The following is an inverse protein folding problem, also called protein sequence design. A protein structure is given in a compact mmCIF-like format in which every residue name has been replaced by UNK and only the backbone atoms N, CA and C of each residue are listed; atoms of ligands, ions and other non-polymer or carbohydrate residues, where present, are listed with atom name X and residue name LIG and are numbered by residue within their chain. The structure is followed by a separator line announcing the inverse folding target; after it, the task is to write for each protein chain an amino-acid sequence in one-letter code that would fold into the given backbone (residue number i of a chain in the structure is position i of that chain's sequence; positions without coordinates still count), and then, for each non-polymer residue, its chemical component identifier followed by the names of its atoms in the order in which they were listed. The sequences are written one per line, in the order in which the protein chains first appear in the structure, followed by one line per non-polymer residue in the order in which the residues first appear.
data_IF_369254650154
#
_entry.id   IF_369254650154
#
_cell.length_a   1.000
_cell.length_b   1.000
_cell.length_c   1.000
_cell.angle_alpha   90.00
_cell.angle_beta   90.00
_cell.angle_gamma   90.00
#
_symmetry.space_group_name_H-M   'P 1'
#
loop_
_entity.id
_entity.type
_entity.pdbx_description
1 polymer ?
#
# COMPACT_ATOMS: atom_id res chain seq x y z
N UNK A 1 -23.97 13.79 -6.29
CA UNK A 1 -23.07 13.55 -5.38
C UNK A 1 -21.60 14.47 -5.45
N UNK A 2 -21.53 15.25 -4.52
CA UNK A 2 -20.09 16.01 -4.18
C UNK A 2 -18.82 14.88 -3.92
N UNK A 3 -18.15 14.66 -5.21
CA UNK A 3 -16.78 13.80 -5.04
C UNK A 3 -16.29 14.75 -3.99
N UNK A 4 -15.87 14.10 -3.05
CA UNK A 4 -15.03 14.56 -1.90
C UNK A 4 -13.79 14.78 -2.40
N UNK A 5 -13.24 15.76 -2.54
CA UNK A 5 -11.62 15.93 -3.47
C UNK A 5 -10.60 15.01 -2.37
N UNK A 6 -10.01 14.07 -2.59
CA UNK A 6 -9.09 13.78 -1.43
C UNK A 6 -7.55 14.25 -0.95
N UNK A 7 -7.71 13.88 0.22
CA UNK A 7 -6.92 14.96 1.05
C UNK A 7 -5.60 14.49 0.52
N UNK A 8 -4.52 15.57 0.99
CA UNK A 8 -3.03 15.33 0.53
C UNK A 8 -2.85 15.39 2.10
N UNK A 9 -2.33 13.94 2.55
CA UNK A 9 -1.92 13.98 4.24
C UNK A 9 -0.39 13.65 4.12
N UNK A 10 0.40 14.17 5.07
CA UNK A 10 1.52 14.17 5.21
C UNK A 10 2.00 13.19 6.50
N UNK A 11 2.21 11.84 6.23
CA UNK A 11 2.44 10.79 7.25
C UNK A 11 4.37 10.82 7.94
N UNK A 12 4.30 11.41 9.49
CA UNK A 12 5.38 11.22 9.80
C UNK A 12 6.28 9.82 9.89
N UNK A 13 7.33 9.19 9.40
CA UNK A 13 7.88 7.67 9.24
C UNK A 13 9.44 8.01 10.45
N UNK A 14 9.50 7.80 11.07
CA UNK A 14 10.80 8.01 11.79
C UNK A 14 11.50 9.60 11.97
N UNK A 15 12.45 9.39 10.86
CA UNK A 15 13.07 10.99 10.36
C UNK A 15 12.92 11.61 8.98
N UNK A 16 11.44 10.73 8.56
CA UNK A 16 10.84 11.46 7.07
C UNK A 16 9.66 11.47 7.35
N UNK A 17 9.10 12.42 6.46
CA UNK A 17 7.79 12.52 6.14
C UNK A 17 7.18 11.80 4.92
N UNK A 18 6.38 11.13 4.82
CA UNK A 18 5.83 10.47 3.10
C UNK A 18 4.47 11.27 3.00
N UNK A 19 4.46 11.70 1.61
CA UNK A 19 3.42 11.93 1.28
C UNK A 19 2.14 10.62 0.99
N UNK A 20 1.03 11.37 1.20
CA UNK A 20 -0.29 10.26 0.30
C UNK A 20 -1.45 11.02 0.19
N UNK A 21 -2.16 10.72 -0.57
CA UNK A 21 -4.09 11.72 -0.68
C UNK A 21 -5.03 9.97 0.08
N UNK A 22 -5.60 10.74 0.51
CA UNK A 22 -6.52 9.90 1.19
C UNK A 22 -7.71 10.22 1.47
N UNK A 23 -8.66 9.44 0.46
CA UNK A 23 -10.28 9.61 0.10
C UNK A 23 -10.69 8.26 1.21
N UNK A 24 -11.85 8.82 1.86
CA UNK A 24 -12.81 8.47 2.78
C UNK A 24 -14.51 8.75 2.21
N UNK A 25 -14.92 7.75 2.05
CA UNK A 25 -16.44 7.68 1.29
C UNK A 25 -17.10 7.61 3.32
N UNK A 26 -18.19 8.56 3.43
CA UNK A 26 -19.06 8.04 4.66
C UNK A 26 -19.48 6.64 4.35
N UNK A 27 -19.61 6.26 6.11
CA UNK A 27 -19.89 5.40 6.29
C UNK A 27 -19.41 4.15 5.72
N UNK A 28 -17.75 4.14 6.03
CA UNK A 28 -17.14 3.44 5.79
C UNK A 28 -16.25 2.77 7.08
N UNK A 29 -15.61 1.34 7.15
CA UNK A 29 -14.69 0.87 8.19
C UNK A 29 -13.65 0.48 7.72
N UNK A 30 -13.58 0.25 6.57
CA UNK A 30 -12.37 -0.12 5.22
C UNK A 30 -11.85 0.74 5.16
N UNK A 31 -10.60 0.20 5.12
CA UNK A 31 -8.97 1.16 4.08
C UNK A 31 -8.53 0.82 3.60
N UNK A 32 -8.10 1.09 2.12
CA UNK A 32 -7.46 0.05 1.74
C UNK A 32 -6.13 1.24 1.31
N UNK A 33 -4.59 0.51 1.78
CA UNK A 33 -3.30 1.37 1.26
C UNK A 33 -2.81 0.71 0.25
N UNK A 34 -2.33 1.79 -0.88
CA UNK A 34 -2.01 1.40 -2.01
C UNK A 34 -0.45 1.71 -1.47
N UNK A 35 0.68 0.31 -1.86
CA UNK A 35 1.80 0.23 -2.31
C UNK A 35 1.90 0.27 -3.69
N UNK A 36 2.76 1.34 -3.68
CA UNK A 36 3.28 1.49 -5.36
C UNK A 36 4.36 1.01 -5.89
N UNK A 37 4.60 0.49 -7.49
CA UNK A 37 5.97 -0.38 -7.41
C UNK A 37 7.37 0.68 -7.89
N UNK A 38 8.27 0.36 -7.58
CA UNK A 38 9.68 1.10 -8.35
C UNK A 38 9.10 1.97 -9.73
N UNK A 39 9.68 3.05 -10.10
CA UNK A 39 9.67 3.99 -10.70
C UNK A 39 7.72 4.41 -10.78
N UNK A 40 7.39 4.38 -9.75
CA UNK A 40 5.83 4.78 -9.34
C UNK A 40 5.67 5.51 -8.69
N UNK A 41 4.43 5.84 -8.21
CA UNK A 41 4.54 7.10 -7.16
C UNK A 41 2.01 6.83 -6.85
N UNK A 42 2.28 8.10 -5.67
CA UNK A 42 0.31 8.14 -5.90
C UNK A 42 0.07 8.89 -6.82
N UNK A 43 0.63 9.01 -8.04
CA UNK A 43 -0.12 9.45 -9.12
C UNK A 43 -0.33 8.66 -9.99
N UNK A 44 0.14 7.31 -9.70
CA UNK A 44 -0.38 6.37 -11.02
C UNK A 44 -1.75 6.09 -11.60
N UNK A 45 -1.95 6.44 -12.20
CA UNK A 45 -3.07 6.20 -13.37
C UNK A 45 -3.48 5.07 -12.95
N UNK A 46 -3.14 3.75 -12.96
CA UNK A 46 -3.91 2.85 -12.57
C UNK A 46 -4.14 2.29 -10.85
N UNK A 47 -3.21 2.70 -10.37
CA UNK A 47 -3.70 2.88 -8.89
C UNK A 47 -4.88 3.29 -8.44
N UNK A 48 -4.96 4.89 -8.69
CA UNK A 48 -5.98 6.19 -9.03
C UNK A 48 -7.48 5.40 -9.44
N UNK A 49 -7.20 4.69 -10.69
CA UNK A 49 -8.43 4.19 -11.20
C UNK A 49 -8.62 2.64 -10.39
N UNK A 50 -8.54 1.96 -9.66
CA UNK A 50 -8.78 0.97 -8.87
C UNK A 50 -9.26 2.09 -7.34
N UNK A 51 -8.53 2.54 -7.13
CA UNK A 51 -8.86 3.59 -5.52
C UNK A 51 -10.45 4.01 -6.02
N UNK A 52 -10.43 4.60 -7.10
CA UNK A 52 -11.49 5.55 -7.37
C UNK A 52 -12.93 4.57 -7.68
N UNK A 53 -13.03 3.24 -8.03
CA UNK A 53 -13.71 2.41 -8.13
C UNK A 53 -13.85 1.49 -6.70
N UNK A 54 -12.87 1.70 -5.92
CA UNK A 54 -13.03 0.93 -4.43
C UNK A 54 -13.67 2.23 -3.51
N UNK A 55 -13.41 3.44 -3.86
CA UNK A 55 -14.00 4.16 -2.93
C UNK A 55 -15.28 5.09 -3.55
N UNK A 56 -16.13 4.25 -4.80
CA UNK A 56 -17.10 4.30 -5.07
C UNK A 56 -17.97 3.03 -4.66
N UNK A 57 -17.21 1.63 -4.13
CA UNK A 57 -17.70 0.75 -3.23
C UNK A 57 -18.07 0.69 -1.61
N UNK A 58 -17.84 2.59 -1.38
CA UNK A 58 -17.60 2.76 -0.16
C UNK A 58 -16.36 1.91 0.68
N UNK A 59 -15.51 2.43 0.27
CA UNK A 59 -13.80 1.86 1.00
C UNK A 59 -12.89 3.45 1.15
N UNK A 60 -12.30 3.45 1.76
CA UNK A 60 -11.47 4.39 1.96
C UNK A 60 -9.97 3.92 1.51
N UNK A 61 -9.42 4.57 0.97
CA UNK A 61 -8.25 4.06 -0.29
C UNK A 61 -6.97 5.60 0.12
N UNK A 62 -5.80 5.06 0.71
CA UNK A 62 -4.68 5.77 0.93
C UNK A 62 -3.82 5.07 -0.11
N UNK A 63 -3.36 6.17 -1.47
CA UNK A 63 -2.45 6.40 -2.24
C UNK A 63 -1.37 6.79 -1.60
N UNK A 64 0.11 6.03 -1.17
CA UNK A 64 1.01 6.56 -0.48
C UNK A 64 2.37 6.39 -0.96
N UNK A 65 2.99 7.49 -1.17
CA UNK A 65 4.70 7.47 -1.51
C UNK A 65 5.24 7.04 -0.07
N UNK A 66 6.17 5.50 -0.73
CA UNK A 66 7.25 4.69 0.47
C UNK A 66 8.47 5.88 0.44
N UNK A 67 8.44 6.15 -0.60
CA UNK A 67 9.75 6.94 -0.83
C UNK A 67 9.75 8.74 -0.70
N UNK A 68 10.19 9.47 -0.15
CA UNK A 68 11.02 10.62 -0.09
C UNK A 68 11.16 10.97 -1.80
N UNK A 69 10.85 12.12 -1.98
CA UNK A 69 11.47 13.25 -3.41
C UNK A 69 12.90 12.44 -3.53
N UNK A 70 13.81 12.91 -2.74
CA UNK A 70 14.89 12.51 -2.34
C UNK A 70 15.36 10.82 -2.93
N UNK A 71 14.84 10.46 -1.79
CA UNK A 71 15.24 8.93 -2.20
C UNK A 71 14.73 7.99 -3.09
N UNK A 72 13.31 9.02 -4.03
CA UNK A 72 13.45 8.35 -4.99
C UNK A 72 13.93 8.36 -6.14
N UNK A 73 14.74 9.28 -6.08
CA UNK A 73 15.74 9.45 -7.22
C UNK A 73 16.68 8.45 -7.25
N UNK A 74 17.35 7.90 -5.99
CA UNK A 74 17.87 6.37 -6.11
C UNK A 74 18.17 5.10 -6.45
N UNK A 75 18.14 4.90 -7.63
CA UNK A 75 17.61 3.57 -7.83
C UNK A 75 17.63 2.19 -6.68
N UNK A 76 18.56 2.05 -5.71
CA UNK A 76 18.88 1.28 -4.57
C UNK A 76 17.47 1.60 -3.30
N UNK A 77 17.15 2.87 -3.25
CA UNK A 77 15.55 2.74 -2.66
C UNK A 77 14.69 2.31 -3.21
N UNK A 78 14.58 2.41 -4.02
CA UNK A 78 13.42 1.64 -5.15
C UNK A 78 13.40 -0.12 -5.10
N UNK A 79 14.08 -0.42 -4.74
CA UNK A 79 14.48 -1.65 -4.86
C UNK A 79 15.07 -2.50 -3.44
N UNK A 80 14.87 -1.68 -2.50
CA UNK A 80 15.05 -1.87 -0.67
C UNK A 80 13.72 -2.43 -0.67
N UNK A 81 13.64 -3.72 -0.50
CA UNK A 81 12.31 -4.41 0.12
C UNK A 81 12.15 -4.09 1.39
N UNK A 82 13.33 -4.28 2.06
CA UNK A 82 13.43 -4.50 3.56
C UNK A 82 12.79 -2.78 4.20
N UNK A 83 13.43 -1.66 3.17
CA UNK A 83 12.98 -0.31 3.69
C UNK A 83 11.53 -0.03 3.01
N UNK A 84 11.18 -0.70 2.37
CA UNK A 84 9.91 -0.65 1.81
C UNK A 84 8.65 -1.13 2.54
N UNK A 85 8.82 -2.31 3.14
CA UNK A 85 8.48 -2.81 4.38
C UNK A 85 8.19 -2.28 5.59
N UNK A 86 9.26 -1.74 5.88
CA UNK A 86 8.89 -0.98 6.97
C UNK A 86 8.51 0.21 6.97
N UNK A 87 8.31 0.95 5.75
CA UNK A 87 8.18 2.12 5.39
C UNK A 87 6.28 2.06 5.38
N UNK A 88 5.75 0.87 4.95
CA UNK A 88 4.41 0.60 4.34
C UNK A 88 3.69 0.27 6.02
N UNK A 89 4.62 -0.52 7.09
CA UNK A 89 4.59 -0.90 8.54
C UNK A 89 4.19 0.16 9.10
N UNK A 90 5.02 1.09 8.99
CA UNK A 90 4.50 2.40 9.94
C UNK A 90 3.48 3.32 9.35
N UNK A 91 3.44 3.27 7.97
CA UNK A 91 2.26 4.00 7.50
C UNK A 91 0.57 3.35 8.00
N UNK A 92 0.94 2.09 7.88
CA UNK A 92 -0.34 1.47 8.92
C UNK A 92 -0.89 1.69 10.07
N UNK A 93 0.54 1.72 10.69
CA UNK A 93 0.37 1.75 12.03
C UNK A 93 -0.19 3.50 12.46
N UNK A 94 0.35 4.06 11.79
CA UNK A 94 0.09 5.38 11.80
C UNK A 94 -1.71 5.67 11.61
N UNK A 95 -2.27 5.05 10.54
CA UNK A 95 -3.27 4.73 9.87
C UNK A 95 -4.58 4.37 11.36
N UNK A 96 -4.02 3.38 12.08
CA UNK A 96 -4.06 2.68 13.56
C UNK A 96 -4.05 3.94 14.71
N UNK A 97 -3.53 4.65 14.51
CA UNK A 97 -3.16 5.40 15.83
C UNK A 97 -4.77 6.70 15.66
N UNK A 98 -5.00 7.33 14.63
CA UNK A 98 -5.89 8.07 14.43
C UNK A 98 -7.15 7.24 14.71
N UNK A 99 -7.46 8.44 15.24
CA UNK A 99 -9.02 7.96 16.20
C UNK A 99 -10.01 7.34 15.47
N UNK A 100 -10.42 8.28 14.64
CA UNK A 100 -10.98 7.51 13.56
C UNK A 100 -11.06 6.34 13.27
N UNK A 101 -9.76 6.19 12.40
CA UNK A 101 -9.16 5.19 11.65
C UNK A 101 -9.18 3.71 12.52
N UNK A 102 -9.16 3.70 13.93
CA UNK A 102 -8.63 3.17 14.78
C UNK A 102 -9.46 1.33 14.46
N UNK A 103 -10.68 1.40 14.58
CA UNK A 103 -11.59 0.24 14.39
C UNK A 103 -11.52 -0.03 12.80
N UNK A 104 -11.23 0.94 11.88
CA UNK A 104 -10.53 -0.05 11.02
C UNK A 104 -10.53 -1.23 10.02
N UNK A 105 -11.33 -1.94 9.41
CA UNK A 105 -10.18 -3.08 8.51
C UNK A 105 -9.38 -2.29 7.59
N UNK A 106 -8.23 -2.80 7.87
CA UNK A 106 -6.89 -2.53 6.53
C UNK A 106 -6.79 -3.32 5.48
N UNK A 107 -6.66 -3.20 4.37
CA UNK A 107 -6.29 -4.23 3.39
C UNK A 107 -5.21 -3.43 2.72
N UNK A 108 -4.18 -3.96 2.01
CA UNK A 108 -3.13 -3.45 1.21
C UNK A 108 -3.10 -3.94 -0.35
N UNK A 109 -3.51 -3.05 -1.09
CA UNK A 109 -2.87 -3.36 -2.47
C UNK A 109 -1.32 -2.86 -3.27
N UNK A 110 -0.69 -3.65 -3.73
CA UNK A 110 0.87 -3.48 -3.75
C UNK A 110 0.65 -4.26 -5.51
N UNK A 111 1.44 -3.40 -6.11
CA UNK A 111 1.92 -3.39 -7.44
C UNK A 111 3.21 -3.66 -7.28
N UNK A 112 3.63 -4.56 -8.41
CA UNK A 112 5.65 -5.03 -8.20
C UNK A 112 6.21 -4.91 -7.15
N UNK A 113 7.14 -4.48 -6.84
CA UNK A 113 8.08 -4.26 -5.75
C UNK A 113 6.97 -3.98 -4.20
N UNK A 114 6.13 -2.93 -4.84
CA UNK A 114 5.07 -2.31 -3.85
C UNK A 114 4.12 -4.11 -3.25
N UNK A 115 4.08 -4.60 -3.60
CA UNK A 115 3.62 -6.08 -3.75
C UNK A 115 4.31 -7.13 -2.64
N UNK A 116 5.98 -6.85 -3.19
CA UNK A 116 6.95 -7.50 -2.12
C UNK A 116 6.62 -7.28 -0.65
N UNK A 117 6.30 -5.54 -0.76
CA UNK A 117 6.40 -4.70 0.64
C UNK A 117 5.29 -5.24 1.16
N UNK A 118 4.01 -5.05 0.58
CA UNK A 118 2.96 -5.38 1.36
C UNK A 118 3.04 -7.10 1.99
N UNK A 119 3.62 -7.74 1.26
CA UNK A 119 3.12 -9.40 2.00
C UNK A 119 4.58 -9.04 3.33
N UNK A 120 5.48 -8.03 2.95
CA UNK A 120 6.41 -8.16 4.08
C UNK A 120 5.54 -7.75 5.28
N UNK A 121 5.26 -6.27 5.04
CA UNK A 121 4.35 -5.96 6.30
C UNK A 121 3.00 -6.46 6.64
N UNK A 122 2.55 -7.50 5.56
CA UNK A 122 1.35 -8.47 6.18
C UNK A 122 2.15 -9.36 7.13
N UNK A 123 3.19 -9.88 7.08
CA UNK A 123 4.03 -11.37 8.03
C UNK A 123 4.40 -10.38 9.04
N UNK A 124 4.84 -9.39 9.00
CA UNK A 124 5.22 -8.21 10.69
C UNK A 124 3.85 -8.21 11.00
N UNK A 125 2.78 -7.38 10.69
CA UNK A 125 1.38 -7.25 11.21
C UNK A 125 0.26 -7.83 10.74
N UNK A 126 -0.21 -9.39 11.17
CA UNK A 126 -0.79 -10.34 10.56
C UNK A 126 -2.10 -10.04 11.70
N UNK A 127 -2.15 -8.94 12.52
CA UNK A 127 -3.55 -8.62 13.37
C UNK A 127 -4.07 -7.60 12.88
N UNK A 128 -3.22 -6.64 11.98
CA UNK A 128 -3.65 -5.28 11.49
C UNK A 128 -4.02 -5.23 10.00
N UNK A 129 -3.25 -6.58 9.40
CA UNK A 129 -3.69 -6.55 7.85
C UNK A 129 -4.68 -7.31 7.83
N UNK A 130 -5.71 -7.29 7.07
CA UNK A 130 -6.80 -8.40 6.78
C UNK A 130 -6.75 -8.85 5.72
N UNK A 131 -6.10 -8.11 4.81
CA UNK A 131 -6.26 -8.71 3.04
C UNK A 131 -5.13 -8.03 2.65
N UNK A 132 -4.48 -8.72 1.70
CA UNK A 132 -3.00 -8.45 0.47
C UNK A 132 -3.18 -8.85 -0.78
N UNK A 133 -3.89 -7.51 -1.58
CA UNK A 133 -3.81 -7.71 -3.12
C UNK A 133 -2.09 -7.77 -3.71
N UNK A 134 -1.74 -8.62 -4.36
CA UNK A 134 -0.58 -8.35 -5.54
C UNK A 134 -0.54 -8.60 -6.87
N UNK A 135 -1.13 -7.19 -7.58
CA UNK A 135 -0.94 -7.14 -9.30
C UNK A 135 0.37 -6.64 -9.57
N UNK A 136 0.43 -7.63 -10.40
CA UNK A 136 1.82 -7.79 -11.24
C UNK A 136 3.34 -7.65 -10.17
N UNK A 137 3.35 -8.26 -8.94
CA UNK A 137 3.83 -8.58 -7.93
C UNK A 137 4.95 -9.27 -8.12
N UNK A 138 5.90 -8.72 -7.29
CA UNK A 138 7.46 -9.72 -7.11
C UNK A 138 7.15 -10.33 -5.76
N UNK A 139 6.24 -11.05 -5.61
CA UNK A 139 6.53 -12.26 -3.90
C UNK A 139 7.75 -12.74 -4.24
N UNK A 140 8.75 -13.04 -5.27
CA UNK A 140 9.77 -13.64 -4.80
C UNK A 140 11.16 -13.23 -4.26
N UNK A 141 10.40 -11.42 -3.97
CA UNK A 141 11.71 -10.33 -3.46
C UNK A 141 11.46 -10.27 -2.10
N UNK A 142 10.08 -11.22 -1.89
CA UNK A 142 9.55 -11.73 -0.57
C UNK A 142 9.67 -12.50 0.41
N UNK A 143 10.63 -13.51 -0.36
CA UNK A 143 10.84 -14.58 0.05
C UNK A 143 10.61 -15.23 1.58
N UNK A 144 11.76 -14.31 2.30
CA UNK A 144 11.44 -14.61 4.14
C UNK A 144 10.35 -14.22 4.72
N UNK A 145 9.70 -13.72 3.93
CA UNK A 145 8.54 -13.25 4.57
C UNK A 145 6.78 -14.12 4.21
N UNK A 146 7.52 -14.71 3.09
CA UNK A 146 6.07 -15.78 2.77
C UNK A 146 5.26 -16.66 3.57
N UNK A 147 6.67 -17.52 4.31
CA UNK A 147 6.08 -18.46 5.13
C UNK A 147 5.43 -17.92 6.34
N UNK A 148 5.26 -16.48 6.65
CA UNK A 148 4.85 -15.93 8.40
C UNK A 148 3.38 -14.79 7.31
N UNK A 149 3.59 -14.76 6.33
CA UNK A 149 1.93 -14.36 6.22
C UNK A 149 0.90 -15.27 6.30
N UNK A 150 -0.01 -14.65 7.32
CA UNK A 150 -1.11 -15.23 7.26
C UNK A 150 -2.37 -14.78 7.35
N UNK A 151 -2.33 -13.81 6.24
CA UNK A 151 -3.38 -12.98 5.69
C UNK A 151 -3.71 -13.56 4.53
N UNK A 152 -5.53 -13.57 4.38
CA UNK A 152 -5.61 -14.07 2.74
C UNK A 152 -4.98 -13.14 1.58
N UNK A 153 -4.29 -13.43 0.78
CA UNK A 153 -3.62 -12.53 -0.53
C UNK A 153 -4.28 -12.99 -1.58
N UNK A 154 -4.65 -12.20 -2.44
CA UNK A 154 -5.23 -12.55 -3.99
C UNK A 154 -3.62 -12.31 -5.17
N UNK A 155 -2.99 -13.00 -6.03
CA UNK A 155 -2.19 -12.89 -6.69
C UNK A 155 -3.04 -12.57 -8.19
N UNK A 156 -2.71 -11.18 -8.58
CA UNK A 156 -3.73 -10.98 -10.45
C UNK A 156 -2.15 -11.01 -11.20
N UNK A 157 -1.83 -12.05 -12.19
CA UNK A 157 -0.78 -11.75 -13.11
C UNK A 157 -1.10 -11.44 -14.12
N UNK A 158 -0.37 -10.96 -14.83
CA UNK A 158 -1.11 -11.35 -16.38
C UNK A 158 -0.47 -12.08 -17.29
N UNK A 159 -0.64 -13.05 -18.24
CA UNK A 159 -0.41 -13.80 -18.75
C UNK A 159 0.37 -13.77 -20.32
N UNK A 160 1.01 -12.68 -19.90
CA UNK A 160 2.25 -11.86 -20.89
C UNK A 160 3.23 -11.32 -20.35
N UNK A 161 3.61 -11.48 -18.82
CA UNK A 161 3.93 -10.50 -17.51
C UNK A 161 4.88 -11.73 -17.25
N UNK A 162 6.49 -11.59 -18.69
CA UNK A 162 7.47 -13.21 -18.73
C UNK A 162 8.53 -12.26 -17.19
N UNK A 163 8.01 -11.51 -16.44
CA UNK A 163 9.28 -10.83 -14.99
C UNK A 163 8.51 -12.10 -14.18
N UNK A 164 7.25 -12.34 -13.76
CA UNK A 164 6.81 -13.00 -12.90
C UNK A 164 6.14 -14.67 -12.81
N UNK A 165 6.30 -14.92 -14.19
CA UNK A 165 5.53 -16.58 -14.92
C UNK A 165 7.04 -17.06 -14.47
#
# INVERSE_FOLDING_TARGET
MKKEIGENVHIPVGSVILEGRLDVPENTDRMIIFAHGSGSSRFSPRNKYVADVLNELGMSTLLVDLLTTRESIANAARFDIQLLTQRLASVTHWIKEQPVFRNYHIGIFGASTGAASALGAASLMPDMIRAVVSRGGRPDLALPALPLVKTPVLLITGSLDDEIT
#
